data_IF_741381186181
#
_entry.id   IF_741381186181
#
_cell.length_a   1.000
_cell.length_b   1.000
_cell.length_c   1.000
_cell.angle_alpha   90.00
_cell.angle_beta   90.00
_cell.angle_gamma   90.00
#
_symmetry.space_group_name_H-M   'P 1'
#
loop_
_entity.id
_entity.type
_entity.pdbx_description
1 polymer ?
#
# COMPACT_ATOMS: atom_id res chain seq x y z
N UNK A 1 43.45 1.14 -25.72
CA UNK A 1 43.74 0.71 -24.50
C UNK A 1 42.85 1.42 -23.85
N UNK A 2 41.50 1.42 -22.96
CA UNK A 2 40.52 1.95 -21.81
C UNK A 2 41.47 2.09 -21.14
N UNK A 3 41.89 3.79 -20.82
CA UNK A 3 42.18 3.90 -19.33
C UNK A 3 41.24 3.26 -18.30
N UNK A 4 41.99 2.51 -17.23
CA UNK A 4 41.45 1.96 -16.17
C UNK A 4 40.87 3.19 -15.17
N UNK A 5 39.71 3.51 -14.94
CA UNK A 5 39.47 4.64 -13.98
C UNK A 5 40.30 4.39 -12.60
N UNK A 6 40.99 4.98 -12.21
CA UNK A 6 41.94 5.10 -10.95
C UNK A 6 41.71 6.03 -10.24
N UNK A 7 40.43 5.92 -9.32
CA UNK A 7 39.78 6.26 -8.72
C UNK A 7 40.31 6.25 -6.99
N UNK A 8 40.93 5.53 -6.82
CA UNK A 8 41.51 4.98 -5.23
C UNK A 8 41.38 6.18 -4.26
N UNK A 9 42.49 7.32 -4.24
CA UNK A 9 42.46 8.50 -3.28
C UNK A 9 41.06 9.34 -3.59
N UNK A 10 40.66 9.28 -4.79
CA UNK A 10 39.74 10.49 -4.96
C UNK A 10 37.78 9.83 -4.18
N UNK A 11 37.97 8.49 -4.43
CA UNK A 11 36.51 7.61 -3.49
C UNK A 11 36.88 8.19 -2.40
N UNK A 12 38.11 8.00 -1.43
CA UNK A 12 37.94 8.37 0.00
C UNK A 12 37.31 9.58 0.66
N UNK A 13 38.06 10.79 -0.54
CA UNK A 13 37.50 11.83 0.08
C UNK A 13 35.83 12.30 -0.64
N UNK A 14 36.01 11.46 -1.42
CA UNK A 14 34.58 11.67 -1.58
C UNK A 14 33.46 10.84 -0.52
N UNK A 15 33.77 9.37 -0.48
CA UNK A 15 33.00 9.11 0.65
C UNK A 15 33.03 9.99 2.21
N UNK A 16 34.24 10.50 2.21
CA UNK A 16 34.06 11.59 3.37
C UNK A 16 33.03 12.36 3.34
N UNK A 17 33.22 13.01 2.20
CA UNK A 17 32.54 14.40 2.17
C UNK A 17 30.70 14.23 2.04
N UNK A 18 30.35 13.19 1.61
CA UNK A 18 28.99 12.61 1.94
C UNK A 18 28.62 12.46 3.05
N UNK A 19 29.55 11.40 3.76
CA UNK A 19 29.10 11.53 5.24
C UNK A 19 29.24 12.30 5.95
N UNK A 20 29.89 13.50 5.60
CA UNK A 20 29.90 14.78 6.20
C UNK A 20 28.45 15.04 5.59
N UNK A 21 28.09 15.01 4.64
CA UNK A 21 26.73 16.09 3.89
C UNK A 21 25.67 15.08 5.00
N UNK A 22 26.05 14.02 4.72
CA UNK A 22 24.48 13.54 6.11
C UNK A 22 24.44 14.07 7.05
N UNK A 23 25.65 13.81 7.64
CA UNK A 23 25.78 14.69 9.35
C UNK A 23 25.36 16.01 9.09
N UNK A 24 25.41 16.95 8.44
CA UNK A 24 24.68 18.00 7.87
C UNK A 24 23.07 18.42 7.64
N UNK A 25 22.69 17.68 7.45
CA UNK A 25 20.96 17.54 7.33
C UNK A 25 20.61 16.09 7.77
N UNK A 26 19.87 16.17 8.48
CA UNK A 26 19.70 14.86 9.37
C UNK A 26 17.97 15.01 8.42
N UNK A 27 17.26 15.55 8.02
CA UNK A 27 16.14 15.83 7.39
C UNK A 27 15.83 14.28 6.20
N UNK A 28 17.66 13.87 5.91
CA UNK A 28 17.26 13.37 5.04
C UNK A 28 18.22 11.64 5.00
N UNK A 29 18.21 11.37 6.24
CA UNK A 29 18.93 10.44 6.96
C UNK A 29 17.89 9.31 7.70
N UNK A 30 18.73 8.17 8.07
CA UNK A 30 17.45 7.56 8.92
C UNK A 30 18.63 6.51 9.86
N UNK A 31 19.51 7.38 9.74
CA UNK A 31 21.22 6.32 10.87
C UNK A 31 20.44 6.70 12.32
N UNK A 32 21.67 4.90 12.58
CA UNK A 32 21.45 5.26 14.26
C UNK A 32 20.02 4.79 14.80
N UNK A 33 18.90 4.62 14.00
CA UNK A 33 17.50 4.11 13.99
C UNK A 33 17.28 2.75 13.81
N UNK A 34 16.25 2.33 14.47
CA UNK A 34 16.36 0.93 14.55
C UNK A 34 15.22 0.55 13.71
N UNK A 35 14.07 1.70 13.51
CA UNK A 35 12.68 1.23 13.06
C UNK A 35 12.30 1.52 11.72
N UNK A 36 12.31 0.91 10.46
CA UNK A 36 11.57 1.44 9.48
C UNK A 36 10.63 0.75 8.50
N UNK A 37 10.09 0.61 8.14
CA UNK A 37 9.44 -0.32 7.13
C UNK A 37 9.68 -0.61 6.20
N UNK A 38 10.10 -1.91 5.44
CA UNK A 38 10.46 -2.05 4.00
C UNK A 38 9.52 -1.71 3.51
N UNK A 39 9.92 -0.35 2.16
CA UNK A 39 8.67 -0.43 1.31
C UNK A 39 8.59 -1.65 0.05
N UNK A 40 9.81 -2.39 0.00
CA UNK A 40 9.79 -3.22 -1.21
C UNK A 40 9.01 -4.53 -0.27
N UNK A 41 9.14 -4.61 0.68
CA UNK A 41 8.17 -5.72 1.97
C UNK A 41 7.25 -5.40 1.75
N UNK A 42 6.50 -4.22 1.65
CA UNK A 42 4.88 -3.62 1.67
C UNK A 42 4.72 -3.71 0.39
N UNK A 43 5.38 -3.44 -0.96
CA UNK A 43 4.52 -3.98 -2.09
C UNK A 43 4.70 -5.50 -2.48
N UNK A 44 5.50 -6.13 -2.08
CA UNK A 44 5.21 -7.47 -1.95
C UNK A 44 4.02 -8.01 -1.21
N UNK A 45 3.63 -7.36 0.09
CA UNK A 45 2.73 -7.94 0.32
C UNK A 45 1.08 -7.67 -0.32
N UNK A 46 1.15 -6.21 -0.91
CA UNK A 46 0.36 -5.87 -1.61
C UNK A 46 0.05 -6.76 -2.61
N UNK A 47 1.12 -7.46 -3.35
CA UNK A 47 0.93 -8.13 -4.69
C UNK A 47 0.46 -9.56 -3.75
N UNK A 48 0.74 -10.21 -2.74
CA UNK A 48 0.27 -11.42 -1.67
C UNK A 48 -1.76 -10.63 -1.77
N UNK A 49 -2.00 -10.01 -1.44
CA UNK A 49 -2.99 -9.76 -0.97
C UNK A 49 -3.92 -9.56 -2.66
N UNK A 50 -3.48 -9.01 -2.88
CA UNK A 50 -4.17 -8.88 -4.54
C UNK A 50 -4.31 -10.72 -5.10
N UNK A 51 -3.11 -11.29 -5.24
CA UNK A 51 -3.48 -12.39 -5.48
C UNK A 51 -4.53 -13.51 -4.57
N UNK A 52 -4.61 -12.89 -3.21
CA UNK A 52 -5.63 -13.39 -2.12
C UNK A 52 -7.03 -13.30 -2.27
N UNK A 53 -7.01 -11.59 -2.88
CA UNK A 53 -8.33 -11.58 -2.96
C UNK A 53 -8.84 -11.84 -4.59
N UNK A 54 -7.96 -12.07 -5.84
CA UNK A 54 -8.58 -12.64 -7.06
C UNK A 54 -7.49 -13.82 -7.43
N UNK A 55 -8.00 -15.00 -6.77
CA UNK A 55 -7.44 -16.39 -7.21
C UNK A 55 -7.52 -16.98 -8.48
N UNK A 56 -6.85 -17.20 -8.95
CA UNK A 56 -6.39 -17.27 -10.33
C UNK A 56 -6.61 -16.36 -11.53
N UNK A 57 -7.21 -15.11 -10.87
CA UNK A 57 -6.38 -13.57 -12.38
C UNK A 57 -5.04 -13.62 -11.40
N UNK A 58 -4.57 -13.35 -10.52
CA UNK A 58 -3.55 -12.57 -10.18
C UNK A 58 -2.97 -13.68 -9.28
N UNK A 59 -1.21 -13.70 -9.17
CA UNK A 59 -0.52 -14.75 -8.88
C UNK A 59 -0.73 -16.34 -9.80
N UNK A 60 -0.63 -17.35 -8.96
CA UNK A 60 -1.00 -18.86 -8.98
C UNK A 60 -2.30 -19.08 -10.11
N UNK A 61 -1.96 -19.60 -10.89
CA UNK A 61 -2.73 -19.95 -12.10
C UNK A 61 -2.72 -21.60 -11.66
N UNK A 62 -4.01 -22.00 -12.44
CA UNK A 62 -4.61 -23.38 -12.30
C UNK A 62 -4.96 -24.21 -11.20
N UNK A 63 -6.03 -22.81 -10.61
CA UNK A 63 -6.71 -23.72 -9.14
C UNK A 63 -7.76 -24.00 -9.05
N UNK A 64 -8.06 -25.08 -8.52
CA UNK A 64 -9.41 -25.90 -8.51
C UNK A 64 -9.69 -26.19 -6.86
N UNK A 65 -11.11 -26.75 -6.98
CA UNK A 65 -11.49 -26.36 -5.94
C UNK A 65 -10.67 -27.57 -5.08
N UNK A 66 -10.01 -28.49 -5.65
CA UNK A 66 -9.05 -29.41 -4.85
C UNK A 66 -7.76 -28.89 -3.96
N UNK A 67 -7.21 -27.95 -4.95
CA UNK A 67 -6.59 -27.11 -4.34
C UNK A 67 -5.98 -25.80 -3.61
N UNK A 68 -7.29 -25.12 -3.91
CA UNK A 68 -7.44 -23.70 -3.28
C UNK A 68 -7.48 -23.41 -1.91
N UNK A 69 -7.71 -24.63 -1.31
CA UNK A 69 -7.82 -24.72 0.19
C UNK A 69 -6.31 -24.50 0.77
N UNK A 70 -5.30 -25.72 -0.05
CA UNK A 70 -3.87 -25.39 -0.05
C UNK A 70 -3.45 -24.43 -0.50
N UNK A 71 -3.26 -24.10 -1.16
CA UNK A 71 -2.86 -22.59 -1.45
C UNK A 71 -3.27 -21.52 -0.80
N UNK A 72 -4.09 -21.15 -0.66
CA UNK A 72 -4.59 -20.22 0.60
C UNK A 72 -4.12 -20.17 2.25
N UNK A 73 -4.03 -22.06 2.16
CA UNK A 73 -3.69 -22.43 3.56
C UNK A 73 -1.96 -22.11 3.49
N UNK A 74 -1.13 -21.87 2.17
CA UNK A 74 -0.13 -21.45 2.08
C UNK A 74 0.28 -19.89 2.09
N UNK A 75 -0.45 -19.39 1.43
CA UNK A 75 -0.61 -17.77 1.14
C UNK A 75 -0.68 -16.93 2.24
N UNK A 76 -2.02 -17.33 3.08
CA UNK A 76 -2.70 -16.29 4.38
C UNK A 76 -1.46 -16.53 5.31
N UNK A 77 -0.58 -17.29 5.73
CA UNK A 77 0.31 -17.44 6.91
C UNK A 77 1.49 -16.82 6.40
N UNK A 78 1.70 -16.72 5.29
CA UNK A 78 3.08 -15.50 4.28
C UNK A 78 2.59 -13.86 4.26
N UNK A 79 1.53 -13.77 4.36
CA UNK A 79 0.58 -12.52 4.24
C UNK A 79 0.43 -12.30 5.54
N UNK A 80 0.49 -12.88 6.92
CA UNK A 80 0.46 -13.04 8.14
C UNK A 80 1.35 -12.42 8.62
N UNK A 81 2.41 -13.47 8.44
CA UNK A 81 3.77 -12.55 8.86
C UNK A 81 4.32 -11.51 8.29
N UNK A 82 4.23 -11.48 7.33
CA UNK A 82 4.99 -10.01 6.58
C UNK A 82 3.93 -8.95 6.91
N UNK A 83 2.63 -8.75 6.93
CA UNK A 83 2.15 -7.46 7.25
C UNK A 83 2.10 -7.53 8.62
N UNK A 84 2.28 -8.43 10.13
CA UNK A 84 2.65 -8.45 11.51
C UNK A 84 3.88 -7.76 11.33
N UNK A 85 5.19 -8.18 10.22
CA UNK A 85 6.65 -7.51 10.69
C UNK A 85 6.64 -6.04 10.19
N UNK A 86 5.87 -5.73 9.12
CA UNK A 86 5.84 -4.11 8.48
C UNK A 86 4.99 -3.26 9.08
N UNK A 87 4.01 -4.16 10.14
CA UNK A 87 3.01 -3.43 11.34
C UNK A 87 3.70 -2.72 12.02
N UNK A 88 4.38 -3.46 12.76
CA UNK A 88 5.15 -3.45 14.29
C UNK A 88 5.96 -2.27 13.54
N UNK A 89 7.19 -2.77 12.16
CA UNK A 89 8.27 -1.29 12.21
C UNK A 89 7.34 -0.12 11.86
N UNK A 90 6.19 -0.20 11.22
CA UNK A 90 5.72 1.05 11.38
C UNK A 90 5.14 1.95 12.61
N UNK A 91 4.79 0.65 13.71
CA UNK A 91 4.21 1.70 14.88
C UNK A 91 5.79 1.98 15.43
N UNK A 92 6.24 0.95 15.58
CA UNK A 92 7.76 1.43 16.39
C UNK A 92 8.47 2.38 15.73
N UNK A 93 8.28 2.81 14.74
CA UNK A 93 9.07 4.02 13.85
C UNK A 93 8.46 5.57 14.49
N UNK A 94 6.86 5.37 15.10
CA UNK A 94 5.81 6.16 15.07
C UNK A 94 6.29 6.61 16.95
N UNK A 95 6.58 5.68 17.60
CA UNK A 95 6.86 6.03 18.84
C UNK A 95 8.15 5.71 19.18
N UNK A 96 9.63 5.80 18.39
CA UNK A 96 10.73 6.15 18.26
C UNK A 96 10.77 7.92 17.54
N UNK A 97 9.84 8.55 16.86
CA UNK A 97 9.89 9.77 16.65
C UNK A 97 9.16 10.40 17.66
N UNK A 98 8.53 10.01 18.28
CA UNK A 98 7.40 11.01 19.62
C UNK A 98 8.54 11.41 20.86
N UNK A 99 9.24 11.27 20.78
CA UNK A 99 10.58 10.99 21.75
C UNK A 99 10.22 10.40 22.99
N UNK A 100 9.65 9.38 22.94
CA UNK A 100 8.83 8.41 23.97
C UNK A 100 9.71 8.16 25.14
N UNK A 101 9.26 8.54 26.17
CA UNK A 101 10.43 8.44 27.52
C UNK A 101 9.98 6.62 27.48
N UNK A 102 10.73 6.04 27.26
CA UNK A 102 10.89 4.29 28.09
C UNK A 102 12.24 3.81 27.25
N UNK A 103 12.69 2.82 27.74
CA UNK A 103 13.52 1.82 27.59
C UNK A 103 13.44 1.20 25.94
N UNK A 104 14.00 0.85 25.03
CA UNK A 104 14.52 0.42 23.93
C UNK A 104 13.40 -0.49 23.40
N UNK A 105 13.47 -1.91 24.78
CA UNK A 105 13.33 -2.75 25.10
C UNK A 105 11.12 -3.08 25.24
N UNK A 106 10.73 -1.56 26.39
CA UNK A 106 9.71 -1.75 26.39
C UNK A 106 8.79 -1.42 24.89
N UNK A 107 9.26 -0.24 24.19
CA UNK A 107 8.79 -0.07 23.46
C UNK A 107 8.30 -0.76 22.50
N UNK A 108 9.27 -1.91 22.21
CA UNK A 108 9.56 -2.85 21.38
C UNK A 108 8.70 -3.79 21.50
N UNK A 109 8.35 -3.78 22.36
CA UNK A 109 7.35 -5.34 23.25
C UNK A 109 5.80 -4.92 22.88
N UNK A 110 5.78 -3.36 23.24
CA UNK A 110 4.35 -2.95 23.15
C UNK A 110 3.88 -2.49 21.56
N UNK A 111 4.78 -2.11 20.68
CA UNK A 111 4.82 -2.43 19.38
C UNK A 111 4.21 -3.89 19.15
N UNK A 112 5.01 -4.39 19.78
CA UNK A 112 4.90 -5.84 19.27
C UNK A 112 3.02 -6.95 19.49
N UNK A 113 2.88 -6.31 20.55
CA UNK A 113 1.51 -6.43 20.86
C UNK A 113 0.51 -6.01 20.06
N UNK A 114 0.40 -4.36 19.88
CA UNK A 114 -0.34 -3.79 19.23
C UNK A 114 -0.65 -4.06 17.66
N UNK A 115 0.78 -4.65 16.94
CA UNK A 115 0.68 -5.16 15.74
C UNK A 115 0.22 -6.54 15.48
N UNK A 116 0.37 -7.38 16.33
CA UNK A 116 -0.47 -8.59 16.55
C UNK A 116 -2.21 -8.60 16.52
N UNK A 117 -2.30 -7.53 17.41
CA UNK A 117 -3.94 -7.62 17.56
C UNK A 117 -4.60 -6.35 16.22
N UNK A 118 -3.36 -5.25 15.63
CA UNK A 118 -3.85 -5.28 14.32
C UNK A 118 -3.77 -5.99 13.24
N UNK A 119 -3.14 -7.15 13.12
CA UNK A 119 -2.40 -7.66 12.09
C UNK A 119 -3.85 -8.62 11.85
N UNK A 120 -4.27 -9.42 12.70
CA UNK A 120 -5.71 -9.99 13.29
C UNK A 120 -6.77 -9.34 12.61
N UNK A 121 -7.56 -8.31 13.37
CA UNK A 121 -8.31 -7.02 12.56
C UNK A 121 -8.12 -7.11 11.36
N UNK A 122 -6.82 -6.56 10.58
CA UNK A 122 -6.69 -6.67 9.08
C UNK A 122 -7.47 -7.72 8.54
N UNK A 123 -6.72 -8.87 8.75
CA UNK A 123 -6.84 -9.87 8.36
C UNK A 123 -8.18 -10.52 7.89
N UNK A 124 -8.81 -10.52 9.04
CA UNK A 124 -10.24 -10.53 9.56
C UNK A 124 -11.45 -9.40 8.37
N UNK A 125 -10.57 -8.43 8.10
CA UNK A 125 -11.48 -7.86 6.73
C UNK A 125 -11.15 -7.81 5.69
N UNK A 126 -10.61 -9.13 5.19
CA UNK A 126 -9.62 -9.45 4.00
C UNK A 126 -11.61 -10.13 3.19
N UNK A 127 -12.51 -11.40 3.74
CA UNK A 127 -13.61 -11.78 3.32
C UNK A 127 -14.43 -10.27 3.16
N UNK A 128 -14.65 -9.10 3.86
CA UNK A 128 -15.63 -8.50 3.42
C UNK A 128 -15.01 -7.43 2.34
N UNK A 129 -13.81 -7.06 2.18
CA UNK A 129 -12.84 -6.33 1.38
C UNK A 129 -13.40 -7.29 -0.24
N UNK A 130 -13.52 -8.33 -0.26
CA UNK A 130 -13.41 -9.23 -1.66
C UNK A 130 -15.12 -8.81 -1.60
N UNK A 131 -15.92 -9.08 -0.87
CA UNK A 131 -17.50 -8.52 -1.47
C UNK A 131 -17.60 -6.90 -1.99
N UNK A 132 -16.91 -6.31 -1.31
CA UNK A 132 -17.00 -5.06 -1.99
C UNK A 132 -16.53 -4.72 -3.24
N UNK A 133 -15.06 -5.96 -3.46
CA UNK A 133 -14.86 -5.90 -4.48
C UNK A 133 -15.37 -6.32 -5.46
N UNK A 134 -16.15 -7.33 -5.49
CA UNK A 134 -17.36 -7.58 -6.18
C UNK A 134 -18.02 -7.04 -6.66
N UNK A 135 -18.74 -6.16 -6.40
CA UNK A 135 -19.57 -4.89 -6.61
C UNK A 135 -18.87 -3.82 -7.29
N UNK A 136 -17.69 -3.38 -6.92
CA UNK A 136 -16.95 -2.49 -7.93
C UNK A 136 -16.49 -3.38 -8.95
N UNK A 137 -16.47 -4.50 -9.48
CA UNK A 137 -16.29 -5.09 -10.79
C UNK A 137 -16.92 -5.51 -11.60
N UNK A 138 -18.35 -5.41 -10.59
CA UNK A 138 -20.05 -5.44 -11.50
C UNK A 138 -19.93 -4.09 -12.10
N UNK A 139 -19.64 -3.18 -11.18
CA UNK A 139 -19.67 -1.32 -11.41
C UNK A 139 -19.28 -1.07 -12.66
N UNK A 140 -17.77 -1.93 -12.95
CA UNK A 140 -16.99 -1.11 -14.08
C UNK A 140 -17.34 -1.85 -14.99
N UNK A 141 -18.04 -2.75 -15.34
CA UNK A 141 -18.67 -3.76 -15.94
C UNK A 141 -19.96 -3.04 -16.57
N UNK A 142 -20.85 -3.05 -15.96
CA UNK A 142 -21.98 -2.07 -16.13
C UNK A 142 -21.42 -0.45 -16.28
N UNK A 143 -20.28 -0.10 -16.23
CA UNK A 143 -20.19 1.66 -16.20
C UNK A 143 -19.45 1.41 -17.60
N UNK A 144 -18.79 0.55 -17.89
CA UNK A 144 -17.98 0.64 -19.42
C UNK A 144 -18.66 -0.27 -20.26
N UNK A 145 -19.54 0.11 -21.48
CA UNK A 145 -20.72 -0.56 -22.45
C UNK A 145 -19.34 -1.18 -23.53
N UNK A 146 -18.36 -1.08 -23.81
CA UNK A 146 -16.69 -1.51 -24.32
C UNK A 146 -16.37 -2.74 -23.93
N UNK A 147 -16.70 -2.78 -22.26
CA UNK A 147 -15.90 -3.85 -21.63
C UNK A 147 -15.71 -5.65 -22.11
N UNK A 148 -15.31 -6.11 -22.71
CA UNK A 148 -15.77 -7.42 -23.39
C UNK A 148 -16.22 -8.33 -22.64
N UNK A 149 -15.78 -7.93 -20.98
CA UNK A 149 -16.01 -9.40 -19.74
C UNK A 149 -15.44 -9.06 -18.63
N UNK A 150 -15.63 -9.31 -17.72
CA UNK A 150 -15.29 -9.70 -15.96
C UNK A 150 -13.44 -9.86 -15.74
N UNK A 151 -13.51 -10.97 -17.05
CA UNK A 151 -11.87 -10.77 -16.78
C UNK A 151 -10.85 -10.00 -17.29
N UNK A 152 -11.59 -9.20 -18.43
CA UNK A 152 -10.75 -8.52 -19.06
C UNK A 152 -10.12 -6.90 -17.78
N UNK A 153 -11.78 -6.97 -17.14
CA UNK A 153 -11.82 -5.95 -15.99
C UNK A 153 -10.98 -5.84 -15.40
N UNK A 154 -10.66 -7.48 -14.36
CA UNK A 154 -9.75 -7.85 -13.35
C UNK A 154 -8.47 -7.90 -13.38
N UNK A 155 -8.09 -8.29 -14.99
CA UNK A 155 -6.75 -8.16 -15.40
C UNK A 155 -6.45 -6.88 -15.51
N UNK A 156 -7.04 -6.00 -16.20
CA UNK A 156 -6.44 -4.64 -17.39
C UNK A 156 -6.77 -3.61 -16.62
N UNK A 157 -8.05 -3.28 -15.68
CA UNK A 157 -8.51 -2.11 -15.83
C UNK A 157 -7.84 -1.36 -14.40
N UNK A 158 -7.00 -0.58 -14.88
CA UNK A 158 -6.04 0.77 -13.70
C UNK A 158 -7.16 0.88 -12.80
N UNK A 159 -8.24 1.52 -13.07
CA UNK A 159 -9.37 1.92 -11.93
C UNK A 159 -9.97 0.77 -11.12
N UNK A 160 -9.89 -0.63 -11.07
CA UNK A 160 -10.00 -1.49 -10.52
C UNK A 160 -9.04 -1.97 -9.39
N UNK A 161 -7.43 -2.43 -10.30
CA UNK A 161 -6.42 -1.99 -9.59
C UNK A 161 -6.02 -0.64 -8.54
N UNK A 162 -6.52 0.46 -8.51
CA UNK A 162 -6.87 1.78 -7.63
C UNK A 162 -7.27 1.22 -6.58
N UNK A 163 -8.66 1.21 -6.82
CA UNK A 163 -9.75 0.72 -5.55
C UNK A 163 -9.28 -0.57 -4.66
N UNK A 164 -8.96 -1.91 -4.99
CA UNK A 164 -8.28 -2.86 -4.71
C UNK A 164 -7.23 -2.54 -3.28
N UNK A 165 -6.41 -1.59 -4.07
CA UNK A 165 -5.04 -1.27 -2.78
C UNK A 165 -5.55 -0.44 -2.45
N UNK A 166 -7.05 0.61 -2.45
CA UNK A 166 -7.38 1.87 -1.74
C UNK A 166 -8.00 0.55 -0.35
N UNK A 167 -9.22 0.01 -0.89
CA UNK A 167 -9.51 -0.75 -0.20
C UNK A 167 -8.90 -1.91 1.05
N UNK A 168 -7.66 -2.07 0.58
CA UNK A 168 -6.64 -2.34 1.61
C UNK A 168 -6.09 -1.82 2.44
N UNK A 169 -5.82 -0.28 2.16
CA UNK A 169 -4.97 0.23 2.36
C UNK A 169 -5.71 0.97 3.83
N UNK A 170 -7.09 1.43 3.18
CA UNK A 170 -7.94 2.09 4.28
C UNK A 170 -8.26 1.34 5.77
N UNK A 171 -8.28 0.25 5.63
CA UNK A 171 -8.35 -0.50 7.12
C UNK A 171 -6.99 -0.07 7.89
N UNK A 172 -5.80 -0.47 7.11
CA UNK A 172 -4.83 -0.19 8.00
C UNK A 172 -4.62 1.18 8.00
N UNK A 173 -5.17 1.70 7.37
CA UNK A 173 -5.63 3.77 7.99
C UNK A 173 -6.85 3.75 9.33
N UNK A 174 -7.58 3.22 9.41
CA UNK A 174 -8.57 3.45 10.12
C UNK A 174 -7.94 2.60 11.54
N UNK A 175 -7.12 1.53 11.25
CA UNK A 175 -6.32 0.93 12.46
C UNK A 175 -5.18 1.88 13.34
N UNK A 176 -5.10 3.13 12.51
CA UNK A 176 -4.01 3.90 13.30
C UNK A 176 -2.65 3.55 12.61
N UNK A 177 -2.10 2.59 11.45
CA UNK A 177 -0.92 2.16 10.85
C UNK A 177 -0.45 2.97 10.21
N UNK A 178 0.43 3.85 10.59
CA UNK A 178 1.86 4.94 10.48
C UNK A 178 2.08 4.34 9.02
N UNK A 179 2.53 5.12 7.67
CA UNK A 179 3.11 4.92 6.54
C UNK A 179 3.04 3.92 5.74
N UNK A 180 2.51 2.95 5.80
CA UNK A 180 1.96 1.54 5.41
C UNK A 180 0.82 2.01 4.31
N UNK A 181 -0.19 2.50 4.91
CA UNK A 181 -1.21 2.58 4.01
C UNK A 181 -1.15 3.71 2.82
N UNK A 182 -0.23 4.54 3.03
CA UNK A 182 0.11 5.95 2.09
C UNK A 182 1.05 4.89 1.27
N UNK A 183 2.21 3.92 1.67
CA UNK A 183 3.46 3.44 0.57
C UNK A 183 1.87 2.71 -0.02
N UNK A 184 1.10 2.14 0.21
CA UNK A 184 0.48 1.19 -0.65
C UNK A 184 -0.17 2.10 -1.98
N UNK A 185 -0.80 3.25 -1.80
CA UNK A 185 -2.12 3.88 -2.03
C UNK A 185 -0.21 4.66 -3.40
N UNK A 186 0.30 5.52 -2.54
CA UNK A 186 1.85 6.19 -3.80
C UNK A 186 2.40 4.97 -4.64
N UNK A 187 2.40 3.44 -4.19
CA UNK A 187 2.65 2.43 -4.92
C UNK A 187 1.46 2.39 -6.32
N UNK A 188 0.39 2.30 -5.91
CA UNK A 188 -0.85 2.39 -7.04
C UNK A 188 -0.99 3.38 -7.83
N UNK A 189 -0.50 4.63 -7.45
CA UNK A 189 -0.97 6.00 -7.94
C UNK A 189 0.74 5.58 -9.01
N UNK A 190 1.42 4.91 -8.86
CA UNK A 190 2.57 5.19 -9.66
C UNK A 190 1.99 4.16 -10.82
N UNK A 191 1.68 3.26 -10.45
CA UNK A 191 1.46 2.01 -11.81
C UNK A 191 0.10 2.54 -12.32
N UNK A 192 -1.31 3.32 -11.71
CA UNK A 192 -1.81 3.68 -12.35
C UNK A 192 -2.34 5.30 -12.99
N UNK A 193 -1.53 5.92 -12.29
CA UNK A 193 -1.81 7.85 -12.27
C UNK A 193 -2.97 7.77 -11.22
N UNK A 194 -4.13 6.97 -10.80
CA UNK A 194 -5.18 7.19 -9.50
C UNK A 194 -4.62 7.70 -8.39
N UNK A 195 -4.76 8.66 -8.03
CA UNK A 195 -3.99 9.32 -6.31
C UNK A 195 -5.43 9.22 -5.48
N UNK A 196 -5.24 8.08 -4.58
CA UNK A 196 -6.39 8.02 -3.51
C UNK A 196 -6.04 7.73 -2.36
N UNK A 197 -5.92 8.78 -1.24
CA UNK A 197 -5.86 9.16 0.07
C UNK A 197 -5.83 8.12 0.65
N UNK A 198 -5.38 7.06 1.98
CA UNK A 198 -6.13 5.72 2.12
C UNK A 198 -7.28 6.21 3.09
N UNK A 199 -7.20 7.93 3.94
CA UNK A 199 -8.20 7.42 5.09
C UNK A 199 -9.58 8.46 3.70
N UNK A 200 -9.33 8.13 2.55
CA UNK A 200 -11.25 8.32 1.77
C UNK A 200 -12.19 7.48 2.35
N UNK A 201 -12.98 8.02 2.58
CA UNK A 201 -14.05 6.70 2.76
C UNK A 201 -15.30 6.83 1.33
N UNK A 202 -14.98 5.77 0.93
CA UNK A 202 -15.79 5.17 -0.56
C UNK A 202 -16.34 3.79 -0.55
N UNK A 203 -17.83 4.08 -0.97
CA UNK A 203 -18.95 3.33 -0.66
C UNK A 203 -18.83 2.17 -1.65
N UNK A 204 -20.17 1.26 -2.05
CA UNK A 204 -19.95 0.11 -2.95
C UNK A 204 -20.29 0.75 -4.09
N UNK A 205 -19.77 -0.21 -5.07
CA UNK A 205 -19.81 -0.28 -6.80
C UNK A 205 -19.37 0.99 -6.85
N UNK A 206 -18.26 0.98 -6.75
CA UNK A 206 -17.40 2.48 -6.87
C UNK A 206 -16.42 1.92 -8.28
N UNK A 207 -16.23 3.01 -9.28
CA UNK A 207 -16.21 2.49 -10.51
C UNK A 207 -15.08 3.56 -11.12
N UNK A 208 -13.60 3.75 -11.02
CA UNK A 208 -12.37 4.74 -11.74
C UNK A 208 -12.52 4.10 -13.38
N UNK A 209 -13.15 4.90 -14.36
CA UNK A 209 -12.93 4.86 -15.57
C UNK A 209 -11.86 5.84 -16.19
N UNK A 210 -10.71 5.00 -17.06
CA UNK A 210 -9.30 5.34 -17.86
C UNK A 210 -8.43 6.07 -16.42
N UNK A 211 -9.29 6.73 -15.31
CA UNK A 211 -8.52 7.32 -14.27
C UNK A 211 -7.05 8.20 -14.19
N UNK A 212 -6.58 8.06 -15.10
CA UNK A 212 -4.91 8.94 -15.02
C UNK A 212 -5.56 10.14 -14.69
N UNK A 213 -4.72 10.71 -13.44
CA UNK A 213 -5.07 12.69 -13.44
C UNK A 213 -5.54 12.51 -12.40
N UNK A 214 -7.23 11.47 -11.77
CA UNK A 214 -7.27 11.26 -10.70
C UNK A 214 -6.75 11.66 -9.48
N UNK A 215 -7.74 12.30 -8.52
CA UNK A 215 -6.75 12.88 -7.06
C UNK A 215 -8.14 13.00 -5.70
N UNK A 216 -7.81 12.05 -5.22
CA UNK A 216 -9.20 11.56 -3.94
C UNK A 216 -8.61 12.04 -2.83
N UNK A 217 -8.66 13.20 -2.13
CA UNK A 217 -8.40 14.01 -1.18
C UNK A 217 -8.90 12.64 0.34
N UNK A 218 -7.85 13.02 1.50
CA UNK A 218 -7.96 12.45 2.84
C UNK A 218 -9.68 12.21 3.94
N UNK A 219 -10.02 13.55 3.22
CA UNK A 219 -11.35 13.47 4.09
C UNK A 219 -12.41 13.24 3.15
N UNK A 220 -12.10 12.89 1.97
CA UNK A 220 -13.64 12.79 1.05
C UNK A 220 -14.57 11.57 1.14
N UNK A 221 -15.72 12.01 0.98
CA UNK A 221 -16.85 11.01 1.52
C UNK A 221 -17.65 10.62 0.39
N UNK A 222 -17.35 9.24 -0.42
CA UNK A 222 -18.14 9.29 -1.49
C UNK A 222 -18.62 7.97 -1.37
N UNK A 223 -20.24 8.07 -1.85
CA UNK A 223 -21.19 7.24 -1.07
C UNK A 223 -21.15 5.95 -2.30
N UNK A 224 -22.41 5.33 -2.62
CA UNK A 224 -22.59 4.23 -3.73
C UNK A 224 -22.73 4.59 -4.73
N UNK A 225 -22.50 3.59 -5.37
CA UNK A 225 -22.77 3.87 -6.90
C UNK A 225 -22.12 4.73 -7.59
N UNK A 226 -20.85 5.13 -7.38
CA UNK A 226 -20.47 6.68 -8.10
C UNK A 226 -19.37 5.88 -9.13
N UNK A 227 -19.50 7.07 -10.39
CA UNK A 227 -18.22 6.69 -11.44
C UNK A 227 -18.08 7.76 -11.36
N UNK A 228 -16.77 7.87 -11.82
CA UNK A 228 -15.39 8.79 -12.04
C UNK A 228 -14.38 8.81 -13.35
N UNK A 229 -13.99 9.74 -13.66
CA UNK A 229 -13.59 9.39 -14.81
C UNK A 229 -12.29 10.45 -15.06
N UNK A 230 -11.21 10.31 -15.89
CA UNK A 230 -9.98 10.77 -15.49
C UNK A 230 -9.65 11.53 -15.55
N UNK A 231 -8.96 12.36 -14.80
CA UNK A 231 -8.48 13.81 -14.09
C UNK A 231 -9.42 14.73 -13.76
N UNK A 232 -10.60 14.04 -12.70
CA UNK A 232 -11.08 14.15 -11.52
C UNK A 232 -10.30 14.74 -10.24
N UNK A 233 -10.63 15.97 -9.79
CA UNK A 233 -10.15 16.71 -8.33
C UNK A 233 -11.15 16.31 -7.62
N UNK A 234 -11.09 15.61 -6.21
CA UNK A 234 -11.83 15.78 -4.93
C UNK A 234 -10.84 16.48 -4.18
N UNK A 235 -10.39 17.71 -3.86
CA UNK A 235 -9.54 18.33 -3.04
C UNK A 235 -9.85 18.76 -2.07
N UNK A 236 -9.00 20.23 -1.58
CA UNK A 236 -9.09 21.06 -0.97
C UNK A 236 -9.24 22.30 -1.68
N UNK A 237 -10.00 23.64 -1.34
CA UNK A 237 -9.84 25.00 -1.58
C UNK A 237 -8.76 25.64 -1.07
N UNK A 238 -7.66 25.70 -1.82
CA UNK A 238 -6.38 26.77 -2.06
C UNK A 238 -6.99 28.21 -1.71
N UNK A 239 -6.85 28.65 -1.10
CA UNK A 239 -7.09 30.09 -0.57
C UNK A 239 -4.94 31.24 -0.76
N UNK A 240 -5.71 31.96 -2.04
CA UNK A 240 -3.97 33.07 -1.59
C UNK A 240 -3.54 33.02 -0.16
N UNK A 241 -2.32 32.80 -0.42
CA UNK A 241 -1.74 33.77 1.19
C UNK A 241 -1.35 34.90 0.54
#
# INVERSE_FOLDING_TARGET
MIREILLGPKLTEMVERMVESYRGDDRTQHIDRAYLPSRDEIIRLTGDLLELLYPGFIGRQHLTEHNVTFHVGDLLPRIAERAFTQIRLCLCYLEETKEAKGTSDAIEEQCGIRARDITIQFLETIPRIRDFLAGDVQAAFDGDPAALNIDEIILAYPGLLAISVHRLAHPLYELGVPLMPRIMSEWVHAQTGIDIHPGARIGRNFFIDHGTGVVIGETTDIGDNVKIYQGVTLGALSFPK
#
